data_IF_266235010850
#
_entry.id   IF_266235010850
#
_cell.length_a   1.000
_cell.length_b   1.000
_cell.length_c   1.000
_cell.angle_alpha   90.00
_cell.angle_beta   90.00
_cell.angle_gamma   90.00
#
_symmetry.space_group_name_H-M   'P 1'
#
loop_
_entity.id
_entity.type
_entity.pdbx_description
1 polymer ?
#
# COMPACT_ATOMS: atom_id res chain seq x y z
N UNK A 1 -14.86 -7.24 5.94
CA UNK A 1 -13.79 -8.50 5.74
C UNK A 1 -13.41 -8.68 4.40
N UNK A 2 -11.82 -8.23 3.74
CA UNK A 2 -11.40 -8.77 2.58
C UNK A 2 -10.05 -9.53 2.55
N UNK A 3 -10.34 -10.13 1.72
CA UNK A 3 -8.75 -10.97 1.89
C UNK A 3 -7.72 -10.46 1.22
N UNK A 4 -6.73 -9.84 1.06
CA UNK A 4 -5.16 -9.28 1.13
C UNK A 4 -4.54 -9.94 0.47
N UNK A 5 -4.08 -10.04 -0.68
CA UNK A 5 -2.69 -10.72 -0.85
C UNK A 5 -1.56 -10.02 -0.98
N UNK A 6 -0.68 -9.91 0.25
CA UNK A 6 0.88 -9.00 -0.26
C UNK A 6 1.65 -9.76 -0.60
N UNK A 7 2.47 -9.58 -1.62
CA UNK A 7 3.68 -9.87 -2.64
C UNK A 7 4.86 -9.19 -2.17
N UNK A 8 5.64 -9.65 -2.02
CA UNK A 8 7.08 -8.67 -1.43
C UNK A 8 7.95 -9.08 -2.70
N UNK A 9 9.06 -7.94 -2.33
CA UNK A 9 10.08 -8.17 -3.85
C UNK A 9 10.92 -9.95 -3.84
N UNK A 10 10.81 -10.28 -3.05
CA UNK A 10 11.29 -11.64 -3.24
C UNK A 10 10.14 -12.65 -3.10
N UNK A 11 9.32 -12.45 -4.28
CA UNK A 11 8.10 -13.34 -4.30
C UNK A 11 7.54 -13.70 -4.08
N UNK A 12 7.94 -13.85 -2.84
CA UNK A 12 6.80 -14.60 -1.62
C UNK A 12 5.38 -13.72 -1.37
N UNK A 13 4.26 -14.29 -1.53
CA UNK A 13 3.05 -14.63 -1.03
C UNK A 13 2.53 -14.23 0.11
N UNK A 14 2.03 -13.35 0.78
CA UNK A 14 1.20 -13.68 2.17
C UNK A 14 -0.53 -13.13 1.79
N UNK A 15 -1.50 -14.24 1.82
CA UNK A 15 -2.48 -13.88 2.06
C UNK A 15 -3.14 -13.08 3.68
N UNK A 16 -4.00 -12.40 3.85
CA UNK A 16 -3.97 -11.76 4.86
C UNK A 16 -5.67 -11.65 4.79
N UNK A 17 -6.29 -11.62 5.52
CA UNK A 17 -7.93 -11.45 6.07
C UNK A 17 -7.63 -10.06 6.86
N UNK A 18 -8.65 -8.68 6.10
CA UNK A 18 -8.35 -7.78 6.63
C UNK A 18 -9.50 -7.31 6.95
N UNK A 19 -10.21 -6.67 8.53
CA UNK A 19 -11.46 -5.82 9.02
C UNK A 19 -11.69 -4.30 8.36
N UNK A 20 -13.06 -4.59 7.55
CA UNK A 20 -13.21 -3.36 7.24
C UNK A 20 -12.68 -1.81 8.13
N UNK A 21 -12.28 -1.07 7.30
CA UNK A 21 -11.94 0.37 7.76
C UNK A 21 -10.03 0.11 8.54
N UNK A 22 -9.53 -0.71 8.23
CA UNK A 22 -7.86 -1.41 7.74
C UNK A 22 -7.74 -0.50 6.68
N UNK A 23 -6.69 -0.30 6.45
CA UNK A 23 -5.83 0.18 5.80
C UNK A 23 -4.79 -0.47 5.12
N UNK A 24 -4.62 -0.67 3.71
CA UNK A 24 -3.53 -2.14 3.43
C UNK A 24 -2.18 -1.77 3.93
N UNK A 25 -1.66 -0.72 4.67
CA UNK A 25 -0.34 -0.72 5.50
C UNK A 25 -0.54 -1.37 6.70
N UNK A 26 -1.64 -0.89 7.54
CA UNK A 26 -1.90 -1.70 8.70
C UNK A 26 -1.98 -2.84 8.61
N UNK A 27 -2.88 -3.74 7.26
CA UNK A 27 -2.64 -5.16 6.85
C UNK A 27 -1.38 -5.76 7.01
N UNK A 28 -0.49 -4.95 6.41
CA UNK A 28 1.14 -5.48 6.02
C UNK A 28 1.84 -5.45 6.98
N UNK A 29 2.05 -4.16 7.68
CA UNK A 29 2.59 -4.07 9.23
C UNK A 29 2.23 -5.15 10.17
N UNK A 30 0.99 -5.35 10.12
CA UNK A 30 0.40 -6.11 11.61
C UNK A 30 0.74 -7.11 11.15
N UNK A 31 0.79 -7.97 10.20
CA UNK A 31 1.16 -9.48 9.80
C UNK A 31 2.67 -9.69 9.25
N UNK A 32 3.41 -8.48 9.82
CA UNK A 32 5.14 -8.54 9.56
C UNK A 32 5.32 -9.05 7.67
N UNK A 33 4.47 -8.17 6.87
CA UNK A 33 5.25 -7.78 5.49
C UNK A 33 6.11 -7.12 5.38
N UNK A 34 7.47 -7.57 4.63
CA UNK A 34 8.57 -6.92 4.65
C UNK A 34 8.03 -5.93 3.43
N UNK A 35 9.21 -4.56 3.76
CA UNK A 35 8.52 -3.61 2.11
C UNK A 35 7.67 -3.04 3.06
N UNK A 36 6.53 -2.63 3.33
CA UNK A 36 5.82 -1.81 3.86
C UNK A 36 6.08 -1.18 5.35
N UNK A 37 6.78 -0.09 5.66
CA UNK A 37 7.23 -0.07 6.74
C UNK A 37 6.13 1.30 6.99
N UNK A 38 5.59 2.29 7.08
CA UNK A 38 4.43 3.03 7.51
C UNK A 38 5.43 4.56 8.39
N UNK A 39 5.90 4.33 8.04
CA UNK A 39 6.85 5.22 8.95
C UNK A 39 6.10 6.59 10.10
N UNK A 40 5.27 7.43 9.14
CA UNK A 40 4.37 8.12 9.33
C UNK A 40 3.03 7.79 10.27
N UNK A 41 2.99 6.73 10.15
CA UNK A 41 1.47 5.91 10.96
C UNK A 41 0.34 6.45 9.77
N UNK A 42 0.62 6.66 8.81
CA UNK A 42 -0.42 6.69 7.57
C UNK A 42 -0.88 8.02 7.23
N UNK A 43 -0.39 9.10 8.18
CA UNK A 43 -0.64 10.13 7.78
C UNK A 43 -0.55 10.87 6.76
N UNK A 44 -0.40 10.61 5.45
CA UNK A 44 0.20 10.56 4.37
C UNK A 44 1.16 11.56 4.34
N UNK A 45 2.46 11.61 5.28
CA UNK A 45 3.54 12.19 5.36
C UNK A 45 4.55 11.85 4.98
N UNK A 46 4.85 10.39 4.82
CA UNK A 46 5.82 10.03 4.38
C UNK A 46 5.43 9.08 2.94
N UNK A 47 6.65 8.31 2.35
CA UNK A 47 6.46 7.54 1.25
C UNK A 47 7.04 5.94 1.58
N UNK A 48 7.10 5.34 2.86
CA UNK A 48 7.89 4.11 2.98
C UNK A 48 6.47 3.43 2.79
N UNK A 49 4.70 3.44 2.85
CA UNK A 49 4.49 2.32 2.76
C UNK A 49 3.84 2.01 0.95
N UNK A 50 5.02 3.01 0.06
CA UNK A 50 4.81 2.52 -1.68
C UNK A 50 4.10 1.14 -1.58
N UNK A 51 3.28 0.71 -2.64
CA UNK A 51 3.20 -0.32 -3.32
C UNK A 51 2.75 -0.49 -4.13
N UNK A 52 2.95 -1.25 -5.37
CA UNK A 52 2.20 -1.25 -6.22
C UNK A 52 0.67 -2.28 -6.31
N UNK A 53 -0.29 -1.83 -6.88
CA UNK A 53 -1.29 -2.48 -6.74
C UNK A 53 -1.68 -2.79 -8.04
N UNK A 54 -2.24 -4.55 -8.06
CA UNK A 54 -2.74 -5.33 -9.08
C UNK A 54 -3.29 -4.68 -10.08
N UNK A 55 -3.07 -4.25 -11.48
CA UNK A 55 -3.89 -3.61 -12.77
C UNK A 55 -5.35 -3.65 -12.67
N UNK A 56 -5.40 -5.29 -12.40
CA UNK A 56 -6.76 -5.59 -12.51
C UNK A 56 -7.77 -5.32 -11.30
N UNK A 57 -7.03 -5.08 -10.25
CA UNK A 57 -7.66 -4.40 -9.03
C UNK A 57 -7.66 -2.91 -8.70
N UNK A 58 -6.89 -1.97 -9.69
CA UNK A 58 -7.01 -0.64 -9.49
C UNK A 58 -8.05 0.05 -9.27
N UNK A 59 -9.14 -0.33 -10.28
CA UNK A 59 -10.33 -0.22 -10.38
C UNK A 59 -11.23 -0.12 -9.21
N UNK A 60 -10.88 -1.06 -7.68
CA UNK A 60 -12.01 -1.22 -6.78
C UNK A 60 -11.72 0.05 -5.83
N UNK A 61 -10.08 0.43 -6.17
CA UNK A 61 -9.94 1.57 -4.62
C UNK A 61 -10.10 3.54 -5.91
N UNK A 62 -10.87 3.82 -4.76
CA UNK A 62 -10.58 5.35 -5.37
C UNK A 62 -9.20 5.60 -5.72
N UNK A 63 -9.77 6.97 -6.59
CA UNK A 63 -8.70 7.51 -6.69
C UNK A 63 -7.53 7.99 -6.50
N UNK A 64 -6.41 8.26 -6.19
CA UNK A 64 -5.33 8.95 -5.59
C UNK A 64 -5.59 10.62 -4.98
N UNK A 65 -5.66 10.96 -3.88
CA UNK A 65 -5.91 12.14 -3.71
C UNK A 65 -4.56 12.86 -4.10
N UNK A 66 -4.69 14.36 -4.00
CA UNK A 66 -3.70 14.88 -4.90
C UNK A 66 -2.39 15.38 -3.73
N UNK A 67 -2.63 14.89 -2.32
CA UNK A 67 -1.22 14.49 -1.39
C UNK A 67 -1.08 13.37 -1.57
N UNK A 68 -1.37 12.45 -1.98
CA UNK A 68 -1.11 10.95 -2.08
C UNK A 68 -0.50 11.41 -3.52
N UNK A 69 -0.61 11.90 -4.35
CA UNK A 69 -0.01 11.97 -5.54
C UNK A 69 1.21 12.80 -5.41
N UNK A 70 1.46 13.84 -4.71
CA UNK A 70 2.67 14.41 -3.79
C UNK A 70 3.16 13.77 -3.46
N UNK A 71 2.91 12.51 -2.50
CA UNK A 71 3.84 12.33 -1.50
C UNK A 71 4.48 11.02 -2.50
N UNK A 72 3.95 10.46 -3.56
CA UNK A 72 4.27 9.27 -4.74
C UNK A 72 5.21 9.85 -5.17
N UNK A 73 5.93 10.87 -5.47
CA UNK A 73 7.44 11.69 -6.01
C UNK A 73 8.33 11.59 -5.22
N UNK A 74 7.92 11.33 -3.90
CA UNK A 74 9.50 11.26 -3.01
C UNK A 74 9.67 9.53 -2.51
N UNK A 75 8.94 8.77 -3.80
CA UNK A 75 9.22 7.35 -3.36
C UNK A 75 10.18 6.91 -3.64
N UNK A 76 11.24 5.78 -3.25
CA UNK A 76 12.90 5.37 -3.23
C UNK A 76 12.84 4.68 -4.54
N UNK A 77 11.39 3.46 -4.42
CA UNK A 77 11.71 2.44 -5.46
C UNK A 77 10.92 3.28 -6.73
N UNK A 78 10.93 2.72 -7.93
CA UNK A 78 10.13 3.43 -8.89
C UNK A 78 8.74 3.65 -9.22
N UNK A 79 8.60 4.89 -9.65
CA UNK A 79 6.97 5.19 -9.68
C UNK A 79 6.60 4.56 -10.94
N UNK A 80 5.27 3.83 -10.69
CA UNK A 80 4.26 3.29 -11.87
C UNK A 80 3.49 4.02 -12.05
N UNK A 81 2.28 3.88 -12.70
CA UNK A 81 0.56 4.01 -12.67
C UNK A 81 -0.09 3.18 -11.98
N UNK A 82 0.39 2.53 -11.63
CA UNK A 82 -0.02 1.70 -9.95
C UNK A 82 0.08 1.85 -9.00
N UNK A 83 1.32 2.85 -9.08
CA UNK A 83 1.90 3.13 -7.62
C UNK A 83 1.07 3.69 -6.30
N UNK A 84 1.09 3.39 -5.07
CA UNK A 84 -0.18 3.63 -4.24
C UNK A 84 0.33 3.74 -3.24
N UNK A 85 0.18 4.85 -2.30
CA UNK A 85 0.28 4.41 -0.27
C UNK A 85 -0.61 3.58 0.25
N UNK A 86 0.03 2.78 0.37
CA UNK A 86 -1.16 1.74 1.46
C UNK A 86 -1.55 2.00 2.34
N UNK A 87 -1.34 3.27 2.71
CA UNK A 87 -2.16 3.73 4.19
C UNK A 87 -3.22 4.71 3.96
N UNK A 88 -3.48 4.92 2.36
CA UNK A 88 -4.67 5.22 1.85
C UNK A 88 -5.93 4.86 1.50
N UNK A 89 -5.38 3.15 1.49
CA UNK A 89 -6.38 2.61 0.88
C UNK A 89 -6.34 1.37 1.97
#
# INVERSE_FOLDING_TARGET
>A
MANITYIEASGQSTTVSLNDGWSLMQGATANGIDGILGECGGSCACATCHCYVDEARLGDLPPASEGELDMLENVVAERRPNSRLACQH
#
